data_IF_749575186873
#
_entry.id   IF_749575186873
#
_cell.length_a   1.000
_cell.length_b   1.000
_cell.length_c   1.000
_cell.angle_alpha   90.00
_cell.angle_beta   90.00
_cell.angle_gamma   90.00
#
_symmetry.space_group_name_H-M   'P 1'
#
loop_
_entity.id
_entity.type
_entity.pdbx_description
1 polymer ?
#
# COMPACT_ATOMS: atom_id res chain seq x y z
N UNK A 1 -13.12 -19.13 -5.24
CA UNK A 1 -11.97 -18.89 -5.11
C UNK A 1 -11.68 -17.71 -3.66
N UNK A 2 -10.92 -17.66 -2.70
CA UNK A 2 -10.64 -17.10 -2.04
C UNK A 2 -9.89 -15.35 -2.80
N UNK A 3 -10.59 -14.20 -2.60
CA UNK A 3 -9.70 -13.25 -3.55
C UNK A 3 -8.49 -12.58 -2.82
N UNK A 4 -7.60 -13.10 -2.88
CA UNK A 4 -5.94 -12.46 -2.78
C UNK A 4 -5.58 -11.35 -2.82
N UNK A 5 -5.19 -10.38 -1.81
CA UNK A 5 -4.16 -9.34 -1.53
C UNK A 5 -3.12 -9.42 -1.12
N UNK A 6 -2.07 -8.34 -1.73
CA UNK A 6 -0.54 -8.09 -0.89
C UNK A 6 -0.35 -7.09 -0.36
N UNK A 7 -0.34 -7.03 0.88
CA UNK A 7 -0.18 -5.64 1.90
C UNK A 7 1.30 -5.57 1.80
N UNK A 8 1.86 -4.70 0.85
CA UNK A 8 3.31 -3.88 1.17
C UNK A 8 3.20 -2.81 2.05
N UNK A 9 3.81 -3.32 3.67
CA UNK A 9 3.97 -2.25 4.21
C UNK A 9 5.42 -2.76 5.33
N UNK A 10 6.11 -1.77 5.56
CA UNK A 10 7.36 -1.58 6.69
C UNK A 10 6.99 -1.63 8.01
N UNK A 11 6.13 -1.73 8.12
CA UNK A 11 5.72 -1.56 10.25
C UNK A 11 4.24 -2.94 10.05
N UNK A 12 5.23 -4.45 9.33
CA UNK A 12 4.21 -5.36 9.80
C UNK A 12 3.80 -5.86 10.76
N UNK A 13 4.27 -5.66 12.27
CA UNK A 13 3.34 -5.72 12.94
C UNK A 13 2.00 -4.83 13.68
N UNK A 14 2.65 -3.28 13.72
CA UNK A 14 1.25 -2.43 13.28
C UNK A 14 -0.26 -3.15 12.76
N UNK A 15 0.55 -3.36 11.64
CA UNK A 15 -0.68 -3.88 10.39
C UNK A 15 -1.52 -5.05 10.55
N UNK A 16 -0.97 -6.07 10.89
CA UNK A 16 -0.86 -7.39 11.19
C UNK A 16 -2.66 -7.21 12.52
N UNK A 17 -2.72 -6.62 13.08
CA UNK A 17 -4.12 -5.98 13.79
C UNK A 17 -5.47 -6.04 12.83
N UNK A 18 -5.09 -4.95 11.96
CA UNK A 18 -5.89 -4.75 11.22
C UNK A 18 -6.07 -5.55 9.77
N UNK A 19 -5.25 -6.20 9.56
CA UNK A 19 -5.35 -7.34 8.47
C UNK A 19 -5.93 -8.54 9.36
N UNK A 20 -5.90 -8.32 10.49
CA UNK A 20 -6.53 -9.91 10.91
C UNK A 20 -8.26 -9.20 11.12
N UNK A 21 -8.64 -8.18 11.65
CA UNK A 21 -9.89 -7.96 11.61
C UNK A 21 -10.75 -7.63 9.84
N UNK A 22 -9.78 -7.35 8.93
CA UNK A 22 -10.56 -7.14 7.68
C UNK A 22 -10.34 -8.59 7.07
N UNK A 23 -9.84 -9.93 7.23
CA UNK A 23 -9.95 -11.06 7.25
C UNK A 23 -10.91 -11.97 7.85
N UNK A 24 -11.15 -11.42 9.17
CA UNK A 24 -12.43 -11.88 10.27
C UNK A 24 -13.42 -11.47 9.69
N UNK A 25 -13.53 -10.14 9.15
CA UNK A 25 -15.29 -9.70 8.68
C UNK A 25 -15.86 -10.42 7.47
N UNK A 26 -14.36 -10.50 6.25
CA UNK A 26 -14.58 -11.42 5.07
C UNK A 26 -14.16 -12.62 5.02
N UNK A 27 -14.75 -13.69 4.81
CA UNK A 27 -14.11 -15.49 5.11
C UNK A 27 -13.57 -15.54 3.76
N UNK A 28 -14.11 -14.63 2.60
CA UNK A 28 -13.20 -14.98 1.50
C UNK A 28 -11.84 -14.16 1.31
N UNK A 29 -11.77 -12.99 1.63
CA UNK A 29 -10.57 -12.47 1.64
C UNK A 29 -9.37 -12.67 2.25
N UNK A 30 -7.77 -13.07 1.64
CA UNK A 30 -6.46 -13.32 2.23
C UNK A 30 -5.79 -12.42 2.12
N UNK A 31 -5.24 -11.53 2.85
CA UNK A 31 -4.04 -10.40 2.72
C UNK A 31 -2.94 -10.93 3.35
N UNK A 32 -1.84 -11.25 2.50
CA UNK A 32 -0.67 -11.43 3.02
C UNK A 32 0.38 -9.95 2.94
N UNK A 33 0.70 -10.38 4.28
CA UNK A 33 1.50 -8.90 4.54
C UNK A 33 3.35 -8.99 4.30
N UNK A 34 3.48 -8.34 3.57
CA UNK A 34 5.00 -8.44 3.12
C UNK A 34 5.89 -6.78 3.79
N UNK A 35 7.24 -6.99 3.73
CA UNK A 35 8.08 -5.56 3.97
C UNK A 35 8.36 -5.51 2.80
N UNK A 36 8.49 -4.18 2.25
CA UNK A 36 9.12 -4.00 1.14
C UNK A 36 10.78 -4.20 0.76
N UNK A 37 10.54 -4.65 -0.31
CA UNK A 37 12.27 -4.83 -0.52
C UNK A 37 12.52 -3.80 -1.60
N UNK A 38 14.28 -4.39 -2.11
CA UNK A 38 14.58 -3.66 -3.04
C UNK A 38 13.23 -3.16 -4.65
N UNK A 39 13.77 -2.28 -4.91
CA UNK A 39 12.55 -1.72 -5.70
C UNK A 39 12.70 -2.62 -7.24
N UNK A 40 13.62 -2.46 -7.35
CA UNK A 40 13.27 -3.65 -9.26
C UNK A 40 13.08 -4.91 -9.06
N UNK A 41 13.77 -5.68 -7.47
CA UNK A 41 13.10 -6.74 -7.06
C UNK A 41 11.55 -7.09 -7.16
N UNK A 42 11.13 -5.75 -6.06
CA UNK A 42 9.40 -6.00 -5.75
C UNK A 42 8.99 -5.54 -7.28
N UNK A 43 9.22 -5.16 -7.97
CA UNK A 43 8.59 -4.70 -9.52
C UNK A 43 8.32 -6.18 -10.22
N UNK A 44 9.37 -6.66 -10.27
CA UNK A 44 9.69 -7.97 -10.96
C UNK A 44 9.12 -8.90 -10.34
N UNK A 45 9.05 -9.02 -8.91
CA UNK A 45 8.30 -10.19 -7.95
C UNK A 45 6.41 -10.13 -8.44
N UNK A 46 6.18 -8.50 -7.97
CA UNK A 46 4.59 -8.46 -8.17
C UNK A 46 4.26 -8.56 -9.50
N UNK A 47 5.05 -8.08 -10.42
CA UNK A 47 4.32 -8.78 -12.20
C UNK A 47 3.91 -9.98 -12.16
N UNK A 48 5.06 -10.80 -11.50
CA UNK A 48 4.85 -12.42 -11.57
C UNK A 48 3.70 -12.99 -10.92
N UNK A 49 3.45 -12.71 -9.42
CA UNK A 49 2.34 -13.04 -8.40
C UNK A 49 1.50 -13.30 -8.77
N UNK A 50 0.34 -14.26 -9.03
CA UNK A 50 -0.91 -14.41 -9.12
C UNK A 50 -1.58 -13.57 -7.81
N UNK A 51 -2.58 -12.17 -7.74
CA UNK A 51 -3.36 -12.01 -6.92
C UNK A 51 -4.13 -10.92 -7.32
N UNK A 52 -5.30 -10.82 -6.51
CA UNK A 52 -6.49 -10.09 -7.06
C UNK A 52 -6.06 -8.31 -6.92
N UNK A 53 -5.04 -8.00 -5.74
CA UNK A 53 -4.98 -6.81 -5.94
C UNK A 53 -3.85 -6.51 -4.40
N UNK A 54 -3.77 -5.29 -4.70
CA UNK A 54 -2.75 -4.56 -3.64
C UNK A 54 -3.00 -3.51 -2.66
N UNK A 55 -2.38 -3.91 -1.48
CA UNK A 55 -2.22 -3.10 -0.47
C UNK A 55 -1.32 -2.31 -0.62
N UNK A 56 -0.74 -0.98 -0.57
CA UNK A 56 0.50 -0.32 0.04
C UNK A 56 0.13 1.25 0.71
N UNK A 57 1.04 0.44 2.07
CA UNK A 57 1.48 1.73 2.71
C UNK A 57 1.94 3.20 1.85
N UNK A 58 1.39 4.63 1.96
CA UNK A 58 2.08 5.66 1.59
C UNK A 58 3.70 5.80 1.64
N UNK A 59 3.64 5.02 2.51
CA UNK A 59 5.50 6.29 3.27
C UNK A 59 6.30 4.16 3.67
N UNK A 60 6.93 3.59 2.40
CA UNK A 60 7.31 2.59 2.71
C UNK A 60 8.92 2.96 3.53
N UNK A 61 9.14 3.89 3.15
CA UNK A 61 10.49 4.55 3.09
C UNK A 61 10.93 4.60 4.95
N UNK A 62 10.31 4.63 6.21
CA UNK A 62 10.06 4.95 7.09
C UNK A 62 10.96 3.88 8.15
N UNK A 63 10.62 2.79 8.20
CA UNK A 63 10.83 1.69 8.98
C UNK A 63 12.17 0.78 8.37
N UNK A 64 13.09 0.30 9.02
CA UNK A 64 13.63 -0.40 8.65
C UNK A 64 13.55 -2.17 8.39
N UNK A 65 14.15 -2.55 7.73
CA UNK A 65 13.30 -4.10 7.52
C UNK A 65 14.29 -4.69 8.55
N UNK A 66 14.18 -6.29 9.10
CA UNK A 66 14.88 -6.98 10.09
C UNK A 66 16.39 -7.16 9.81
N UNK A 67 16.72 -6.98 8.41
CA UNK A 67 18.35 -6.88 8.56
C UNK A 67 18.53 -5.23 8.29
N UNK A 68 17.79 -4.55 9.40
CA UNK A 68 18.30 -3.24 9.14
C UNK A 68 18.46 -1.90 7.69
N UNK A 69 17.98 -2.45 6.81
CA UNK A 69 17.97 -2.00 5.74
C UNK A 69 16.88 -0.91 5.35
N UNK A 70 16.90 -0.24 4.83
CA UNK A 70 15.61 0.69 4.63
C UNK A 70 15.21 0.41 2.71
N UNK A 71 14.05 0.75 2.60
CA UNK A 71 13.87 1.09 1.17
C UNK A 71 14.09 2.75 0.50
N UNK A 72 14.13 3.10 -0.33
CA UNK A 72 14.39 4.51 -0.62
C UNK A 72 13.32 5.01 -1.53
N UNK A 73 12.23 4.13 -1.70
CA UNK A 73 10.89 4.60 -2.22
C UNK A 73 9.86 4.40 -1.80
N UNK A 74 9.04 5.25 -2.44
CA UNK A 74 7.23 5.28 -2.04
C UNK A 74 6.56 4.30 -2.43
N UNK A 75 5.49 4.56 -2.12
CA UNK A 75 3.89 3.52 -2.85
C UNK A 75 3.61 3.97 -4.06
N UNK A 76 3.74 5.67 -4.44
CA UNK A 76 3.77 5.99 -5.52
C UNK A 76 4.51 5.62 -6.74
N UNK A 77 5.83 5.61 -6.40
CA UNK A 77 6.56 5.63 -7.34
C UNK A 77 6.54 4.03 -7.90
N UNK A 78 6.75 2.79 -7.11
CA UNK A 78 5.91 1.53 -7.53
C UNK A 78 4.79 1.16 -8.19
N UNK A 79 3.49 2.01 -7.56
CA UNK A 79 2.12 1.77 -7.76
C UNK A 79 2.49 2.35 -9.70
N UNK A 80 3.13 3.90 -10.00
CA UNK A 80 3.30 3.96 -10.95
C UNK A 80 3.88 3.20 -12.00
N UNK A 81 4.85 2.70 -11.83
CA UNK A 81 5.93 1.69 -12.83
C UNK A 81 5.07 0.24 -12.66
N UNK A 82 4.49 -0.22 -11.53
CA UNK A 82 3.21 -1.62 -11.97
C UNK A 82 2.26 -1.03 -12.72
N UNK A 83 1.60 0.33 -12.87
CA UNK A 83 0.43 0.46 -13.64
C UNK A 83 0.99 0.36 -15.51
N UNK A 84 1.97 1.30 -15.55
CA UNK A 84 3.00 1.10 -16.46
C UNK A 84 3.14 -0.90 -17.04
N UNK A 85 3.48 -1.44 -16.57
CA UNK A 85 3.56 -3.02 -16.77
C UNK A 85 2.43 -3.93 -16.79
N UNK A 86 1.34 -3.23 -16.03
CA UNK A 86 0.19 -3.88 -15.55
C UNK A 86 -0.63 -3.71 -17.32
N UNK A 87 -0.35 -2.44 -17.83
CA UNK A 87 -1.47 -1.70 -18.87
C UNK A 87 -0.37 -2.39 -20.11
N UNK A 88 0.93 -2.67 -20.53
CA UNK A 88 1.24 -3.29 -21.53
C UNK A 88 0.80 -4.94 -21.45
N UNK A 89 0.60 -5.34 -19.95
CA UNK A 89 0.49 -6.67 -20.33
C UNK A 89 -1.09 -7.21 -20.10
N UNK A 90 -1.72 -5.71 -20.27
CA UNK A 90 -3.58 -6.11 -20.28
C UNK A 90 -4.16 -6.21 -19.18
N UNK A 91 -3.52 -6.52 -17.76
CA UNK A 91 -3.77 -7.20 -16.70
C UNK A 91 -3.70 -6.29 -15.49
N UNK A 92 -4.87 -5.23 -15.77
CA UNK A 92 -5.20 -4.34 -14.55
C UNK A 92 -5.84 -4.95 -13.32
N UNK A 93 -5.13 -4.46 -12.47
CA UNK A 93 -5.16 -4.88 -10.81
C UNK A 93 -5.65 -3.81 -9.92
N UNK A 94 -6.73 -3.74 -9.14
CA UNK A 94 -7.04 -2.72 -7.87
C UNK A 94 -5.42 -2.59 -7.14
N UNK A 95 -5.20 -1.19 -6.60
CA UNK A 95 -4.14 -1.02 -6.05
C UNK A 95 -5.09 -0.15 -5.11
N UNK A 96 -4.92 -0.42 -3.85
CA UNK A 96 -5.41 0.55 -2.88
C UNK A 96 -4.30 0.94 -2.18
N UNK A 97 -4.32 2.72 -1.89
CA UNK A 97 -3.51 3.13 -0.89
C UNK A 97 -3.82 3.49 0.17
N UNK A 98 -3.29 3.15 1.36
CA UNK A 98 -3.61 3.13 2.80
C UNK A 98 -2.81 4.00 3.37
N UNK A 99 -2.88 4.11 4.78
CA UNK A 99 -1.81 4.87 5.53
C UNK A 99 -2.42 4.63 6.84
N UNK A 100 -1.48 3.78 7.85
CA UNK A 100 -2.10 3.40 9.29
C UNK A 100 -1.86 4.65 10.01
N UNK A 101 -0.93 5.73 9.66
CA UNK A 101 -0.93 6.44 10.95
C UNK A 101 -1.64 7.33 11.49
N UNK A 102 -1.39 7.51 12.33
CA UNK A 102 -1.92 8.23 13.45
C UNK A 102 -2.28 10.10 12.98
N UNK A 103 -0.75 10.44 12.36
CA UNK A 103 -0.66 11.43 11.32
C UNK A 103 -1.57 12.13 11.00
N UNK A 104 -2.55 11.38 10.05
CA UNK A 104 -3.47 11.01 8.64
C UNK A 104 -4.22 12.59 9.09
N UNK A 105 -4.39 12.79 10.76
CA UNK A 105 -5.45 13.18 11.45
C UNK A 105 -5.40 14.55 11.15
N UNK A 106 -3.81 15.22 11.43
CA UNK A 106 -3.58 16.44 11.04
C UNK A 106 -3.47 17.37 10.05
N UNK A 107 -3.28 16.58 8.57
CA UNK A 107 -2.98 17.01 7.72
C UNK A 107 -4.38 17.60 6.90
N UNK A 108 -5.48 16.42 7.26
CA UNK A 108 -6.53 16.61 6.61
C UNK A 108 -7.73 17.85 6.53
N UNK A 109 -6.88 18.48 7.90
CA UNK A 109 -7.91 19.61 8.30
C UNK A 109 -7.78 21.18 8.32
N UNK A 110 -7.00 21.34 7.49
CA UNK A 110 -6.49 22.86 6.90
C UNK A 110 -6.80 23.13 5.38
N UNK A 111 -7.88 22.70 4.85
CA UNK A 111 -7.99 23.91 3.36
C UNK A 111 -9.67 24.23 3.99
N UNK A 112 -9.44 24.98 4.84
CA UNK A 112 -10.57 26.56 5.11
C UNK A 112 -9.94 27.43 4.08
N UNK A 113 -10.09 26.99 3.24
CA UNK A 113 -10.54 27.90 2.12
C UNK A 113 -12.11 28.59 1.46
N UNK A 114 -12.61 28.67 2.56
CA UNK A 114 -13.43 29.80 2.67
C UNK A 114 -13.32 30.86 1.73
N UNK A 115 -14.03 30.97 0.58
CA UNK A 115 -14.39 32.42 0.16
C UNK A 115 -15.31 33.42 0.84
N UNK A 116 -14.69 34.23 2.05
CA UNK A 116 -15.16 35.44 2.83
C UNK A 116 -15.74 36.26 2.15
N UNK A 117 -17.27 36.01 2.74
CA UNK A 117 -17.94 37.26 1.88
C UNK A 117 -17.62 38.30 2.40
N UNK A 118 -17.36 39.14 1.26
CA UNK A 118 -17.05 40.52 1.50
C UNK A 118 -18.65 41.26 1.57
N UNK A 119 -18.46 42.13 2.37
CA UNK A 119 -19.80 42.88 2.94
C UNK A 119 -21.08 42.80 2.04
#
# INVERSE_FOLDING_TARGET
MPTKYICLDDEVEKVKPIVQVLEAAHPDLSIEIRSPYKFDEEVRQLTKFDYDGLLLDLRLDRAADADGQRVNYRALALAQELRTRMTEDGRGRPMVLWSVDDNFKLSYDKDENEPRPFF
#
